data_IF_382535774120
#
_entry.id   IF_382535774120
#
_cell.length_a   1.000
_cell.length_b   1.000
_cell.length_c   1.000
_cell.angle_alpha   90.00
_cell.angle_beta   90.00
_cell.angle_gamma   90.00
#
_symmetry.space_group_name_H-M   'P 1'
#
loop_
_entity.id
_entity.type
_entity.pdbx_description
1 polymer ?
#
# COMPACT_ATOMS: atom_id res chain seq x y z
N UNK A 1 -32.78 64.07 37.56
CA UNK A 1 -31.21 64.10 38.02
C UNK A 1 -30.76 63.70 36.44
N UNK A 2 -30.70 64.56 35.64
CA UNK A 2 -30.09 63.69 33.98
C UNK A 2 -28.34 63.84 34.16
N UNK A 3 -28.29 62.09 34.04
CA UNK A 3 -26.66 61.95 34.23
C UNK A 3 -26.13 62.58 32.72
N UNK A 4 -25.83 63.49 31.81
CA UNK A 4 -25.33 63.75 30.69
C UNK A 4 -24.04 63.25 30.39
N UNK A 5 -23.30 62.56 30.99
CA UNK A 5 -21.87 62.33 30.54
C UNK A 5 -21.49 60.78 30.89
N UNK A 6 -22.26 59.69 31.25
CA UNK A 6 -21.81 58.44 31.39
C UNK A 6 -21.90 57.95 29.63
N UNK A 7 -20.89 57.08 29.41
CA UNK A 7 -21.26 56.66 28.38
C UNK A 7 -19.66 57.02 27.26
N UNK A 8 -19.58 56.43 26.09
CA UNK A 8 -18.22 56.83 25.72
C UNK A 8 -19.10 57.01 24.00
N UNK A 9 -18.39 58.28 23.57
CA UNK A 9 -18.56 58.70 21.95
C UNK A 9 -18.22 57.55 20.87
N UNK A 10 -19.04 56.60 20.12
CA UNK A 10 -18.66 56.24 18.82
C UNK A 10 -17.73 56.91 18.15
N UNK A 11 -16.87 55.97 17.59
CA UNK A 11 -15.64 56.78 16.89
C UNK A 11 -16.08 57.11 15.60
N UNK A 12 -17.31 56.40 14.83
CA UNK A 12 -17.73 56.49 13.44
C UNK A 12 -18.23 58.35 13.10
N UNK A 13 -17.65 59.30 12.36
CA UNK A 13 -17.93 59.99 12.12
C UNK A 13 -19.64 60.43 11.50
N UNK A 14 -19.97 59.43 11.55
CA UNK A 14 -21.34 59.55 11.09
C UNK A 14 -22.59 59.25 12.13
N UNK A 15 -21.63 58.51 13.04
CA UNK A 15 -22.33 58.01 14.46
C UNK A 15 -22.12 58.39 15.79
N UNK A 16 -21.58 59.22 15.96
CA UNK A 16 -21.22 60.12 17.19
C UNK A 16 -22.40 59.90 18.67
N UNK A 17 -22.79 58.74 18.38
CA UNK A 17 -23.71 58.35 20.06
C UNK A 17 -22.83 58.18 20.87
N UNK A 18 -23.63 58.68 22.04
CA UNK A 18 -22.98 57.84 23.43
C UNK A 18 -23.77 56.41 23.70
N UNK A 19 -22.75 55.69 24.02
CA UNK A 19 -23.16 54.38 23.93
C UNK A 19 -22.76 54.20 26.00
N UNK A 20 -23.31 53.46 26.66
CA UNK A 20 -23.12 53.07 27.62
C UNK A 20 -22.54 51.27 28.05
N UNK A 21 -22.46 51.08 26.57
CA UNK A 21 -21.56 49.73 26.76
C UNK A 21 -20.69 49.87 25.37
N UNK A 22 -19.80 50.85 25.84
CA UNK A 22 -18.71 51.16 24.68
C UNK A 22 -17.73 49.60 24.23
N UNK A 23 -17.94 49.25 23.11
CA UNK A 23 -17.10 48.06 22.28
C UNK A 23 -16.12 48.11 21.74
N UNK A 24 -14.87 48.24 22.07
CA UNK A 24 -13.25 48.52 21.44
C UNK A 24 -13.45 47.42 20.15
N UNK A 25 -12.72 47.61 19.20
CA UNK A 25 -13.11 46.95 18.12
C UNK A 25 -11.02 46.34 18.22
N UNK A 26 -11.28 44.49 18.21
CA UNK A 26 -9.87 43.99 18.74
C UNK A 26 -8.82 44.18 17.06
N UNK A 27 -9.62 45.14 16.37
CA UNK A 27 -8.54 45.50 15.04
C UNK A 27 -8.02 46.37 14.75
N UNK A 28 -8.72 47.70 15.09
CA UNK A 28 -8.29 48.88 15.28
C UNK A 28 -7.92 49.57 16.84
N UNK A 29 -8.72 49.00 17.67
CA UNK A 29 -8.62 49.43 19.01
C UNK A 29 -9.59 50.76 19.44
N UNK A 30 -10.38 51.19 17.96
CA UNK A 30 -11.43 52.14 18.19
C UNK A 30 -12.83 51.80 18.95
N UNK A 31 -13.18 52.61 20.06
CA UNK A 31 -14.64 52.20 20.50
C UNK A 31 -15.63 53.04 19.51
N UNK A 32 -16.78 51.41 19.31
CA UNK A 32 -17.98 52.28 18.77
C UNK A 32 -19.26 51.36 19.64
N UNK A 33 -20.39 51.90 18.76
CA UNK A 33 -21.76 51.97 19.57
C UNK A 33 -21.90 50.44 19.05
N UNK A 34 -23.21 49.60 19.64
CA UNK A 34 -23.62 48.17 19.27
C UNK A 34 -23.70 48.72 17.55
N UNK A 35 -24.08 49.06 17.04
CA UNK A 35 -24.63 49.42 15.76
C UNK A 35 -23.58 49.24 14.94
N UNK A 36 -21.93 49.75 15.81
CA UNK A 36 -21.27 50.14 14.58
C UNK A 36 -19.85 48.85 15.16
N UNK A 37 -20.07 47.79 16.24
CA UNK A 37 -19.26 47.36 16.26
C UNK A 37 -18.86 46.28 15.29
N UNK A 38 -19.80 45.94 14.20
CA UNK A 38 -18.80 45.03 13.24
C UNK A 38 -17.55 45.53 12.61
N UNK A 39 -16.45 44.74 11.89
CA UNK A 39 -15.57 45.38 11.13
C UNK A 39 -16.46 46.38 9.71
N UNK A 40 -17.79 45.29 9.34
CA UNK A 40 -18.03 46.40 7.84
C UNK A 40 -18.87 47.76 8.10
N UNK A 41 -19.36 48.01 9.37
CA UNK A 41 -19.94 49.12 9.82
C UNK A 41 -19.10 50.48 10.10
N UNK A 42 -18.48 50.14 10.70
CA UNK A 42 -17.08 51.14 10.55
C UNK A 42 -15.81 51.55 9.09
N UNK A 43 -15.94 50.14 8.81
CA UNK A 43 -14.76 49.76 7.40
C UNK A 43 -13.64 49.79 8.09
N UNK A 44 -13.80 49.04 8.97
CA UNK A 44 -11.98 48.56 9.85
C UNK A 44 -11.20 48.58 8.65
N UNK A 45 -10.31 49.41 9.20
CA UNK A 45 -8.62 49.70 8.06
C UNK A 45 -7.95 48.16 8.68
N UNK A 46 -8.27 47.71 9.59
CA UNK A 46 -7.09 46.10 9.95
C UNK A 46 -8.26 45.10 9.91
N UNK A 47 -9.40 45.18 8.85
CA UNK A 47 -10.62 43.88 9.64
C UNK A 47 -9.61 42.40 8.79
N UNK A 48 -8.75 43.17 7.71
CA UNK A 48 -8.10 41.69 7.24
C UNK A 48 -7.30 40.83 8.03
N UNK A 49 -6.86 41.63 9.14
CA UNK A 49 -5.79 41.17 10.13
C UNK A 49 -6.33 39.89 10.92
N UNK A 50 -7.46 39.74 11.06
CA UNK A 50 -8.42 38.92 11.91
C UNK A 50 -9.17 38.36 10.86
N UNK A 51 -9.38 37.80 9.84
CA UNK A 51 -10.33 36.85 8.92
C UNK A 51 -9.25 35.89 8.74
N UNK A 52 -9.62 35.40 10.20
CA UNK A 52 -8.79 33.33 9.90
C UNK A 52 -9.82 32.71 9.14
N UNK A 53 -9.72 32.32 7.82
CA UNK A 53 -10.33 31.06 7.19
C UNK A 53 -9.82 30.08 7.26
N UNK A 54 -11.06 29.38 7.75
CA UNK A 54 -10.60 27.54 7.82
C UNK A 54 -10.92 26.78 6.56
N UNK A 55 -10.10 26.78 5.66
CA UNK A 55 -10.33 26.24 4.31
C UNK A 55 -10.48 24.72 4.95
N UNK A 56 -11.03 23.83 3.79
CA UNK A 56 -11.98 23.04 3.70
C UNK A 56 -10.97 21.62 3.02
N UNK A 57 -10.02 20.56 3.16
CA UNK A 57 -9.92 19.53 2.64
C UNK A 57 -10.91 19.19 1.34
N UNK A 58 -10.36 19.34 0.44
CA UNK A 58 -11.44 18.74 -0.95
C UNK A 58 -11.39 16.80 -1.11
N UNK A 59 -10.13 16.39 -0.06
CA UNK A 59 -10.51 14.70 -0.15
C UNK A 59 -11.40 14.73 0.93
N UNK A 60 -11.19 14.92 2.22
CA UNK A 60 -12.31 14.58 3.47
C UNK A 60 -13.28 15.41 3.85
N UNK A 61 -13.45 16.78 3.36
CA UNK A 61 -14.65 17.63 3.77
C UNK A 61 -14.31 18.31 5.15
N UNK A 62 -13.37 17.62 5.81
CA UNK A 62 -12.85 18.05 7.44
C UNK A 62 -12.09 19.60 7.00
N UNK A 63 -12.65 20.44 8.04
CA UNK A 63 -12.25 22.05 8.16
C UNK A 63 -10.42 21.78 8.30
N UNK A 64 -9.84 21.93 7.83
CA UNK A 64 -8.17 21.56 8.32
C UNK A 64 -8.08 22.88 9.31
N UNK A 65 -7.24 23.01 10.52
CA UNK A 65 -6.52 24.08 11.48
C UNK A 65 -5.27 24.60 10.32
N UNK A 66 -5.99 26.53 10.12
CA UNK A 66 -4.35 27.05 9.47
C UNK A 66 -4.06 28.04 10.54
N UNK A 67 -2.95 27.96 10.75
CA UNK A 67 -2.37 28.79 11.83
C UNK A 67 -2.26 30.38 11.26
N UNK A 68 -2.15 31.66 11.67
CA UNK A 68 -2.20 32.57 11.41
C UNK A 68 -1.80 33.45 10.45
N UNK A 69 -0.30 32.72 10.20
CA UNK A 69 0.95 33.15 9.67
C UNK A 69 1.22 32.45 8.30
N UNK A 70 0.37 31.20 8.14
CA UNK A 70 0.37 30.58 7.26
C UNK A 70 -0.33 30.24 6.07
N UNK A 71 -0.50 30.01 4.34
CA UNK A 71 -1.50 30.35 3.54
C UNK A 71 -2.25 29.14 4.23
N UNK A 72 -3.43 28.91 3.16
CA UNK A 72 -4.20 28.11 3.40
C UNK A 72 -4.03 26.93 2.51
N UNK A 73 -3.30 26.75 2.00
CA UNK A 73 -3.02 25.99 0.62
C UNK A 73 -2.04 25.18 1.03
N UNK A 74 -1.01 25.87 1.94
CA UNK A 74 0.25 24.95 2.95
C UNK A 74 -0.38 23.69 4.26
N UNK A 75 -1.73 24.51 4.94
CA UNK A 75 -2.46 23.74 5.51
C UNK A 75 -2.90 22.30 5.20
N UNK A 76 -3.67 23.09 4.00
CA UNK A 76 -4.50 21.66 3.75
C UNK A 76 -3.69 20.55 2.82
N UNK A 77 -2.45 21.09 1.99
CA UNK A 77 -1.43 20.07 1.80
C UNK A 77 -0.86 19.47 2.66
N UNK A 78 -0.37 20.21 4.09
CA UNK A 78 0.38 19.45 5.44
C UNK A 78 -0.60 18.21 5.88
N UNK A 79 -2.36 18.64 5.55
CA UNK A 79 -3.32 17.33 6.20
C UNK A 79 -3.00 16.21 5.60
N UNK A 80 -3.65 16.86 4.18
CA UNK A 80 -3.03 16.09 2.92
C UNK A 80 -2.25 14.77 2.97
N UNK A 81 -1.25 15.00 3.49
CA UNK A 81 0.03 14.24 3.33
C UNK A 81 0.28 13.50 4.52
N UNK A 82 -0.27 14.03 5.88
CA UNK A 82 0.08 13.60 7.26
C UNK A 82 -1.51 13.10 8.06
N UNK A 83 -1.92 13.88 7.43
CA UNK A 83 -3.70 13.67 8.86
C UNK A 83 -4.66 13.11 8.35
N UNK A 84 -4.73 13.39 6.53
CA UNK A 84 -6.44 13.26 6.04
C UNK A 84 -6.15 11.94 5.97
N UNK A 85 -7.58 11.45 6.78
CA UNK A 85 -8.07 9.79 6.84
C UNK A 85 -9.20 9.61 5.05
N UNK A 86 -9.13 10.51 4.47
CA UNK A 86 -10.06 10.06 3.06
C UNK A 86 -8.87 8.01 2.40
N UNK A 87 -9.56 7.96 1.75
CA UNK A 87 -9.32 6.50 1.09
C UNK A 87 -8.12 7.24 -0.29
N UNK A 88 -7.90 7.86 -0.84
CA UNK A 88 -7.40 8.39 -1.62
C UNK A 88 -5.79 8.47 -0.71
N UNK A 89 -6.02 9.52 -0.05
CA UNK A 89 -4.84 9.38 1.25
C UNK A 89 -3.90 8.83 1.89
N UNK A 90 -4.94 7.29 2.31
CA UNK A 90 -4.56 6.08 2.97
C UNK A 90 -3.54 5.20 2.34
N UNK A 91 -3.85 5.37 0.75
CA UNK A 91 -3.32 5.03 -0.03
C UNK A 91 -2.02 5.62 -0.29
N UNK A 92 -1.89 6.73 -0.39
CA UNK A 92 -0.55 7.20 -0.93
C UNK A 92 0.45 6.59 0.67
N UNK A 93 -0.08 7.21 1.56
CA UNK A 93 0.89 6.46 2.55
C UNK A 93 1.22 5.22 2.67
N UNK A 94 0.56 4.18 2.53
CA UNK A 94 0.22 3.12 1.79
C UNK A 94 1.23 2.44 1.06
N UNK A 95 2.20 3.18 0.20
CA UNK A 95 3.26 2.75 -0.60
C UNK A 95 3.72 1.38 0.12
N UNK A 96 3.70 0.09 0.02
CA UNK A 96 4.42 -1.08 0.37
C UNK A 96 5.49 -0.88 -0.08
N UNK A 97 6.54 -0.73 0.83
CA UNK A 97 7.73 -0.54 -0.18
C UNK A 97 8.26 -1.98 -0.31
N UNK A 98 8.40 -2.39 -1.80
CA UNK A 98 8.75 -3.30 -2.83
C UNK A 98 9.84 -3.65 -2.33
N UNK A 99 10.26 -5.04 -1.29
CA UNK A 99 10.75 -5.48 -0.71
C UNK A 99 12.03 -6.07 -1.72
N UNK A 100 13.07 -6.58 -1.43
CA UNK A 100 13.83 -7.62 -2.48
C UNK A 100 13.51 -8.80 -2.18
N UNK A 101 13.42 -9.50 -2.65
CA UNK A 101 13.54 -11.11 -2.68
C UNK A 101 15.00 -11.87 -2.15
N UNK A 102 16.22 -11.21 -2.22
CA UNK A 102 17.36 -11.98 -2.84
C UNK A 102 17.64 -11.79 -1.56
N UNK A 103 18.33 -13.09 -0.82
CA UNK A 103 18.70 -13.43 0.67
C UNK A 103 20.25 -12.17 0.68
N UNK A 104 20.20 -11.56 1.83
CA UNK A 104 20.98 -10.69 1.96
C UNK A 104 20.92 -9.22 1.14
N UNK A 105 19.82 -8.92 0.78
CA UNK A 105 19.47 -7.66 0.15
C UNK A 105 18.10 -7.19 1.34
N UNK A 106 18.44 -5.83 1.80
CA UNK A 106 17.20 -4.87 2.95
C UNK A 106 16.80 -4.01 1.58
N UNK A 107 16.67 -3.50 0.50
CA UNK A 107 16.84 -2.50 0.08
C UNK A 107 15.25 -2.84 -0.11
N UNK A 108 14.06 -1.44 0.01
CA UNK A 108 12.88 -1.40 -0.85
C UNK A 108 12.44 -0.62 -1.30
N UNK A 109 12.05 -0.57 -2.79
CA UNK A 109 11.78 0.16 -3.78
C UNK A 109 10.39 1.05 -4.03
N UNK A 110 10.24 1.72 -3.91
CA UNK A 110 8.83 2.51 -4.12
C UNK A 110 8.58 2.16 -5.12
N UNK A 111 8.70 1.50 -6.76
CA UNK A 111 8.21 1.09 -7.41
C UNK A 111 8.60 -0.61 -7.87
N UNK A 112 7.42 -1.42 -7.98
CA UNK A 112 7.58 -2.91 -8.05
C UNK A 112 8.66 -3.09 -9.28
N UNK A 113 9.49 -4.04 -9.27
CA UNK A 113 10.42 -4.65 -9.95
C UNK A 113 10.22 -6.14 -9.79
N UNK A 114 9.41 -6.56 -10.92
CA UNK A 114 8.89 -8.21 -11.09
C UNK A 114 10.22 -8.69 -11.87
N UNK A 115 10.77 -9.58 -11.68
CA UNK A 115 11.72 -10.56 -12.71
C UNK A 115 10.28 -11.52 -13.25
N UNK A 116 10.53 -11.19 -14.64
CA UNK A 116 10.09 -12.18 -15.78
C UNK A 116 9.54 -13.52 -15.41
N UNK A 117 10.97 -14.08 -14.82
CA UNK A 117 11.40 -15.78 -15.07
C UNK A 117 10.70 -16.05 -13.70
N UNK A 118 11.22 -15.48 -12.63
CA UNK A 118 10.68 -16.09 -11.43
C UNK A 118 9.45 -15.33 -10.54
N UNK A 119 9.41 -14.08 -11.06
CA UNK A 119 8.28 -13.52 -10.47
C UNK A 119 8.70 -13.01 -9.38
N UNK A 120 9.79 -12.87 -8.52
CA UNK A 120 9.82 -12.43 -7.54
C UNK A 120 10.24 -11.10 -7.55
N UNK A 121 10.40 -9.76 -6.68
CA UNK A 121 9.93 -8.54 -6.51
C UNK A 121 11.72 -8.23 -6.07
N UNK A 122 12.41 -7.79 -6.80
CA UNK A 122 13.91 -7.26 -6.57
C UNK A 122 14.21 -5.86 -5.92
N UNK A 123 14.79 -5.19 -6.05
CA UNK A 123 15.44 -3.72 -6.50
C UNK A 123 16.12 -3.58 -7.69
N UNK A 124 15.99 -2.31 -7.61
CA UNK A 124 16.98 -1.70 -9.06
C UNK A 124 18.29 -2.59 -9.07
N UNK A 125 18.65 -2.59 -8.11
CA UNK A 125 20.51 -3.27 -8.30
C UNK A 125 20.36 -4.48 -8.73
N UNK A 126 18.96 -5.53 -8.28
CA UNK A 126 18.86 -6.81 -8.19
C UNK A 126 18.24 -7.23 -9.34
N UNK A 127 17.90 -6.59 -10.36
CA UNK A 127 16.99 -6.41 -11.49
C UNK A 127 16.87 -7.44 -12.66
N UNK A 128 18.22 -7.55 -12.48
CA UNK A 128 18.81 -8.45 -13.83
C UNK A 128 18.83 -10.01 -13.48
N UNK A 129 18.41 -11.23 -14.25
CA UNK A 129 18.70 -12.52 -13.93
C UNK A 129 20.10 -13.15 -12.71
N UNK A 130 21.14 -12.52 -13.21
CA UNK A 130 22.59 -12.50 -12.63
C UNK A 130 22.58 -12.26 -11.66
N UNK A 131 22.02 -10.99 -11.14
CA UNK A 131 22.05 -9.94 -9.76
C UNK A 131 21.57 -11.17 -8.92
N UNK A 132 20.73 -11.61 -8.95
CA UNK A 132 19.64 -12.44 -8.25
C UNK A 132 19.25 -13.72 -7.74
N UNK A 133 19.92 -14.31 -8.71
CA UNK A 133 20.50 -15.88 -9.08
C UNK A 133 18.84 -16.51 -9.45
N UNK A 134 18.38 -15.80 -10.42
CA UNK A 134 17.48 -16.33 -11.11
C UNK A 134 16.36 -17.63 -10.66
N UNK A 135 15.48 -18.37 -10.22
CA UNK A 135 14.94 -19.19 -9.78
C UNK A 135 14.36 -19.22 -10.99
N UNK A 136 14.19 -20.02 -12.21
CA UNK A 136 13.05 -19.27 -13.55
C UNK A 136 12.23 -20.63 -13.15
N UNK A 137 11.34 -20.27 -13.92
CA UNK A 137 10.19 -21.32 -14.21
C UNK A 137 10.45 -22.62 -14.01
N UNK A 138 11.80 -23.33 -14.58
CA UNK A 138 12.16 -24.68 -14.44
C UNK A 138 12.17 -25.02 -12.96
N UNK A 139 12.44 -24.02 -11.63
CA UNK A 139 12.81 -24.67 -10.09
C UNK A 139 11.97 -24.75 -9.96
N UNK A 140 10.52 -24.24 -10.38
CA UNK A 140 9.55 -24.44 -9.06
C UNK A 140 8.34 -25.41 -9.39
N UNK A 141 8.64 -26.78 -10.53
CA UNK A 141 8.06 -27.67 -10.69
C UNK A 141 8.45 -29.04 -9.85
N UNK A 142 10.10 -28.93 -9.72
CA UNK A 142 10.51 -30.19 -8.78
C UNK A 142 10.31 -29.99 -7.25
N UNK A 143 10.05 -28.51 -6.67
CA UNK A 143 9.65 -28.44 -5.30
C UNK A 143 7.95 -28.98 -4.88
N UNK A 144 7.10 -28.96 -6.05
CA UNK A 144 5.67 -29.17 -5.73
C UNK A 144 5.95 -30.29 -5.78
N UNK A 145 6.20 -31.76 -6.75
CA UNK A 145 6.18 -32.98 -7.02
C UNK A 145 7.08 -33.75 -5.58
N UNK A 146 7.49 -33.30 -4.64
CA UNK A 146 8.28 -34.13 -4.07
C UNK A 146 7.33 -33.84 -2.53
N UNK A 147 6.07 -32.87 -2.08
CA UNK A 147 5.57 -32.78 -0.91
C UNK A 147 4.20 -33.33 -1.37
N UNK A 148 3.70 -33.89 -3.16
CA UNK A 148 2.40 -34.59 -2.85
C UNK A 148 2.59 -36.27 -2.83
N UNK A 149 3.71 -36.47 -2.88
CA UNK A 149 3.77 -38.00 -2.84
C UNK A 149 4.11 -38.60 -1.72
N UNK A 150 3.98 -38.42 -0.64
CA UNK A 150 4.07 -38.84 0.68
C UNK A 150 2.53 -38.84 1.03
N UNK A 151 1.78 -37.97 0.56
CA UNK A 151 0.40 -37.88 1.51
C UNK A 151 -0.41 -39.07 0.31
N UNK A 152 -0.46 -39.08 -0.68
CA UNK A 152 -1.37 -39.66 -1.78
C UNK A 152 -1.19 -41.34 -1.63
N UNK A 153 -0.05 -42.09 -1.14
CA UNK A 153 0.58 -43.19 -1.13
C UNK A 153 -0.35 -43.90 -0.26
N UNK A 154 -0.27 -43.28 0.86
CA UNK A 154 -1.25 -44.04 2.34
C UNK A 154 -2.49 -44.55 2.32
N UNK A 155 -2.90 -43.34 1.79
CA UNK A 155 -4.68 -43.59 1.78
C UNK A 155 -5.35 -44.34 0.88
N UNK A 156 -4.88 -45.00 -0.68
CA UNK A 156 -5.03 -45.42 -1.23
C UNK A 156 -4.60 -47.46 -1.19
N UNK A 157 -3.58 -47.39 -0.37
CA UNK A 157 -3.67 -48.76 -0.01
C UNK A 157 -3.95 -49.30 1.05
N UNK A 158 -4.75 -48.31 2.03
CA UNK A 158 -5.83 -48.91 2.97
C UNK A 158 -6.71 -49.03 2.35
N UNK A 159 -7.19 -48.91 1.28
CA UNK A 159 -9.00 -48.90 1.07
C UNK A 159 -9.05 -50.17 0.07
N UNK A 160 -7.76 -51.05 -0.90
CA UNK A 160 -7.64 -52.07 -1.90
C UNK A 160 -7.24 -53.52 -1.58
N UNK A 161 -6.75 -53.62 -0.65
CA UNK A 161 -6.09 -54.30 -0.14
C UNK A 161 -6.42 -55.60 1.36
N UNK A 162 -7.48 -56.00 1.48
CA UNK A 162 -7.76 -56.73 2.27
C UNK A 162 -6.84 -57.31 3.04
N UNK A 163 -6.88 -57.68 4.54
CA UNK A 163 -5.49 -58.72 5.04
C UNK A 163 -5.02 -59.61 4.64
N UNK A 164 -4.09 -59.46 3.55
CA UNK A 164 -3.14 -60.16 3.31
C UNK A 164 -2.04 -60.76 4.33
N UNK A 165 -1.96 -61.82 4.66
CA UNK A 165 -0.63 -61.77 5.38
C UNK A 165 0.95 -61.85 4.67
N UNK A 166 2.01 -61.34 5.56
CA UNK A 166 3.08 -60.97 4.03
C UNK A 166 4.14 -62.07 4.07
N UNK A 167 3.58 -63.20 4.57
CA UNK A 167 3.85 -65.10 4.20
C UNK A 167 3.05 -64.97 2.52
N UNK A 168 1.60 -64.98 2.68
CA UNK A 168 0.65 -64.49 0.94
C UNK A 168 1.37 -63.79 0.33
N UNK A 169 1.51 -62.72 0.91
CA UNK A 169 2.06 -61.88 -0.34
C UNK A 169 3.02 -62.49 -0.88
N UNK A 170 3.96 -62.84 -0.41
CA UNK A 170 6.17 -62.99 -1.04
C UNK A 170 5.83 -64.55 -1.83
N UNK A 171 4.78 -65.50 -1.25
CA UNK A 171 4.59 -66.75 -2.25
C UNK A 171 4.16 -66.56 -3.67
N UNK A 172 2.95 -65.31 -3.65
CA UNK A 172 3.00 -65.06 -4.89
C UNK A 172 3.74 -64.40 -5.69
N UNK A 173 4.23 -63.48 -5.11
CA UNK A 173 5.68 -62.35 -5.83
C UNK A 173 6.36 -63.53 -6.56
N UNK A 174 6.62 -64.62 -5.62
CA UNK A 174 7.79 -65.97 -5.94
C UNK A 174 7.40 -66.50 -7.03
N UNK A 175 6.01 -66.99 -7.19
CA UNK A 175 5.18 -67.69 -8.09
C UNK A 175 5.31 -66.57 -9.51
N UNK A 176 4.90 -65.41 -9.41
CA UNK A 176 5.00 -64.89 -11.00
C UNK A 176 6.17 -64.70 -11.24
N UNK A 177 7.45 -64.60 -10.52
CA UNK A 177 8.54 -64.25 -10.87
C UNK A 177 9.03 -65.93 -11.49
N UNK A 178 8.53 -66.30 -11.29
CA UNK A 178 9.18 -68.39 -11.69
C UNK A 178 8.08 -68.19 -13.29
N UNK A 179 7.14 -67.70 -13.27
CA UNK A 179 5.94 -67.42 -14.08
C UNK A 179 6.27 -66.81 -15.50
N UNK A 180 7.02 -65.59 -15.28
CA UNK A 180 8.10 -64.60 -16.18
C UNK A 180 9.11 -64.96 -17.10
N UNK A 181 9.84 -66.09 -16.06
CA UNK A 181 10.92 -66.89 -16.96
C UNK A 181 10.73 -67.76 -18.27
N UNK A 182 9.53 -67.49 -18.24
CA UNK A 182 9.53 -68.49 -19.46
C UNK A 182 8.76 -67.78 -21.10
N UNK A 183 8.43 -66.60 -20.80
CA UNK A 183 8.42 -65.18 -21.58
C UNK A 183 9.38 -64.39 -22.01
N UNK A 184 10.53 -64.15 -22.00
CA UNK A 184 11.42 -63.57 -22.84
C UNK A 184 12.71 -64.04 -23.27
N UNK A 185 11.94 -65.19 -24.46
CA UNK A 185 13.11 -65.41 -25.55
C UNK A 185 12.30 -64.82 -26.64
N UNK A 186 12.48 -63.73 -27.31
CA UNK A 186 12.09 -63.68 -28.48
C UNK A 186 12.23 -61.86 -28.93
N UNK A 187 13.10 -61.91 -29.59
CA UNK A 187 14.03 -60.76 -30.86
C UNK A 187 14.40 -59.73 -30.10
N UNK A 188 15.60 -59.04 -30.31
CA UNK A 188 16.36 -58.33 -31.05
C UNK A 188 15.97 -57.52 -31.99
N UNK A 189 16.31 -56.18 -32.41
CA UNK A 189 16.95 -55.82 -33.00
C UNK A 189 17.60 -53.90 -32.81
N UNK A 190 18.60 -53.21 -32.48
CA UNK A 190 19.30 -51.99 -33.11
C UNK A 190 19.51 -51.47 -34.16
N UNK A 191 19.05 -50.07 -34.54
CA UNK A 191 20.28 -49.55 -34.85
C UNK A 191 20.28 -48.22 -34.19
N UNK A 192 21.28 -46.93 -33.70
CA UNK A 192 22.46 -46.57 -34.29
C UNK A 192 22.40 -45.34 -35.45
N UNK A 193 23.18 -43.93 -34.65
CA UNK A 193 23.38 -43.12 -36.16
C UNK A 193 23.07 -41.64 -35.46
N UNK A 194 24.30 -41.01 -34.90
CA UNK A 194 24.79 -39.41 -35.48
C UNK A 194 24.35 -39.01 -36.70
N UNK A 195 24.06 -37.11 -36.31
CA UNK A 195 24.47 -36.38 -37.29
C UNK A 195 24.43 -34.74 -36.67
N UNK A 196 25.32 -33.91 -36.67
CA UNK A 196 25.76 -32.92 -35.97
C UNK A 196 25.81 -31.27 -37.61
N UNK A 197 25.42 -30.83 -36.98
CA UNK A 197 25.18 -29.22 -37.61
C UNK A 197 24.42 -28.49 -37.14
N UNK A 198 24.46 -27.16 -37.38
CA UNK A 198 25.35 -26.35 -36.87
C UNK A 198 25.07 -24.71 -36.83
N UNK A 199 24.98 -24.12 -36.04
CA UNK A 199 24.92 -22.23 -35.65
C UNK A 199 25.23 -21.53 -36.71
N UNK A 200 24.18 -20.72 -37.14
CA UNK A 200 24.71 -19.53 -37.84
C UNK A 200 23.76 -18.40 -37.56
N UNK A 201 24.45 -17.17 -37.14
CA UNK A 201 23.84 -16.13 -36.89
C UNK A 201 23.58 -15.17 -37.59
N UNK A 202 22.61 -13.94 -37.90
CA UNK A 202 22.14 -13.46 -38.43
C UNK A 202 22.05 -11.96 -37.10
#
# INVERSE_FOLDING_TARGET
>A
MELPHLGEQCSEPTCKKLDFLPVKCDACGNIYCMDHMSYVQHSCPSAHKKDVQVPICPLCGSPVPTPRNQPPDIAVSEHIDRDCQSDPAKAKRKVKANKCALPGCRVKELVPVICSECRQNFCLRHRFPDDHKCVGKKGKVLEASIHRQEISTYSHVLSVQGNMSEDEALAKAISESMKETTRSRGQSTVPTSVNRQRCRVS
#
